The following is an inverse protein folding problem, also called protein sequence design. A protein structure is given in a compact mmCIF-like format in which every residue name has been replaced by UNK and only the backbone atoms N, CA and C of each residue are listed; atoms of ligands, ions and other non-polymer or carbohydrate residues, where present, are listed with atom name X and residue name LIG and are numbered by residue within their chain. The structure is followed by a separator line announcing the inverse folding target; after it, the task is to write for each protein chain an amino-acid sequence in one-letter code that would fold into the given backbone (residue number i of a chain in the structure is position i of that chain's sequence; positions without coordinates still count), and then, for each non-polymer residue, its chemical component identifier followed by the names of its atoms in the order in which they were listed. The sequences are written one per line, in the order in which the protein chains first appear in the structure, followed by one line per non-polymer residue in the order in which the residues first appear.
data_IF_427111487642
#
_entry.id   IF_427111487642
#
_cell.length_a   1.000
_cell.length_b   1.000
_cell.length_c   1.000
_cell.angle_alpha   90.00
_cell.angle_beta   90.00
_cell.angle_gamma   90.00
#
_symmetry.space_group_name_H-M   'P 1'
#
loop_
_entity.id
_entity.type
_entity.pdbx_description
1 polymer ?
#
# COMPACT_ATOMS: atom_id res chain seq x y z
N UNK A 1 25.54 -2.49 11.33
CA UNK A 1 24.47 -2.70 12.09
C UNK A 1 23.41 -2.91 10.89
N UNK A 2 23.13 -4.37 11.29
CA UNK A 2 21.68 -5.43 10.45
C UNK A 2 20.70 -4.38 10.99
N UNK A 3 19.46 -3.98 9.99
CA UNK A 3 18.56 -3.58 10.69
C UNK A 3 17.45 -4.68 10.86
N UNK A 4 16.83 -4.97 11.25
CA UNK A 4 15.87 -6.30 11.96
C UNK A 4 14.64 -5.70 10.76
N UNK A 5 13.88 -6.99 10.47
CA UNK A 5 12.86 -7.09 9.50
C UNK A 5 11.65 -6.05 10.19
N UNK A 6 11.45 -6.36 11.85
CA UNK A 6 10.56 -5.63 12.39
C UNK A 6 10.85 -3.82 12.49
N UNK A 7 12.00 -3.07 12.17
CA UNK A 7 12.14 -2.02 12.32
C UNK A 7 11.42 -1.35 10.79
N UNK A 8 10.02 -1.58 11.08
CA UNK A 8 9.54 -0.52 9.96
C UNK A 8 10.00 1.12 9.49
N UNK A 9 11.02 1.18 8.43
CA UNK A 9 12.04 2.71 8.71
C UNK A 9 11.11 3.95 8.31
N UNK A 10 9.91 3.58 7.16
CA UNK A 10 8.94 4.37 6.80
C UNK A 10 7.94 4.57 8.05
N UNK A 11 7.80 5.28 8.85
CA UNK A 11 6.74 5.67 9.32
C UNK A 11 5.81 6.67 9.15
N UNK A 12 5.50 6.57 8.03
CA UNK A 12 4.10 7.85 7.36
C UNK A 12 3.82 7.29 6.38
N UNK A 13 2.17 6.95 6.12
CA UNK A 13 1.59 6.15 4.79
C UNK A 13 1.50 6.90 3.75
N UNK A 14 1.82 6.29 2.81
CA UNK A 14 1.97 6.73 1.09
C UNK A 14 1.14 6.29 0.55
N UNK A 15 0.53 6.83 -0.43
CA UNK A 15 -0.64 6.49 -1.48
C UNK A 15 -0.52 5.37 -2.02
N UNK A 16 -1.25 4.51 -2.14
CA UNK A 16 -1.11 3.50 -3.01
C UNK A 16 -1.38 3.67 -4.21
N UNK A 17 -0.22 3.73 -5.21
CA UNK A 17 -0.47 4.13 -6.52
C UNK A 17 -0.25 2.74 -7.48
N UNK A 18 0.45 1.62 -7.32
CA UNK A 18 0.84 0.66 -7.70
C UNK A 18 0.14 -0.72 -6.85
N UNK A 19 -0.68 -0.85 -6.32
CA UNK A 19 -1.15 -2.08 -5.99
C UNK A 19 -0.90 -3.04 -6.26
N UNK A 20 -0.54 -4.09 -5.02
CA UNK A 20 0.07 -5.28 -5.86
C UNK A 20 0.04 -6.47 -5.52
N UNK A 21 -1.13 -6.26 -4.55
CA UNK A 21 -1.63 -7.45 -3.70
C UNK A 21 -2.07 -7.21 -1.98
N UNK A 22 -1.97 -8.02 -1.73
CA UNK A 22 -2.66 -7.63 0.20
C UNK A 22 -2.29 -9.25 0.64
N UNK A 23 -1.77 -9.54 1.93
CA UNK A 23 -1.65 -10.47 2.73
C UNK A 23 -1.88 -10.26 4.11
N UNK A 24 -2.15 -11.42 5.04
CA UNK A 24 -2.75 -10.87 6.27
C UNK A 24 -2.00 -12.27 7.17
N UNK A 25 -1.22 -11.77 8.38
CA UNK A 25 -0.27 -12.16 8.78
C UNK A 25 -1.52 -13.69 10.05
N UNK A 26 -1.16 -14.19 10.64
CA UNK A 26 -1.72 -14.89 11.68
C UNK A 26 -2.12 -14.11 12.86
N UNK A 27 -1.87 -12.60 13.08
CA UNK A 27 -2.04 -11.72 14.16
C UNK A 27 -3.26 -11.06 13.75
N UNK A 28 -3.52 -11.16 12.57
CA UNK A 28 -4.29 -10.60 11.82
C UNK A 28 -3.86 -8.95 11.52
N UNK A 29 -2.66 -8.66 11.22
CA UNK A 29 -1.75 -7.78 10.37
C UNK A 29 -2.05 -7.68 8.92
N UNK A 30 -2.23 -6.51 8.52
CA UNK A 30 -2.56 -6.61 7.15
C UNK A 30 -1.26 -5.98 6.15
N UNK A 31 -0.86 -6.57 5.53
CA UNK A 31 0.35 -5.67 4.55
C UNK A 31 -0.41 -5.84 2.99
N UNK A 32 0.27 -4.47 2.41
CA UNK A 32 -0.16 -4.30 1.21
C UNK A 32 0.84 -3.70 0.66
N UNK A 33 1.25 -4.60 -0.79
CA UNK A 33 2.36 -3.99 -1.38
C UNK A 33 1.87 -2.66 -2.78
N UNK A 34 2.85 -1.77 -2.22
CA UNK A 34 2.93 -0.97 -3.47
C UNK A 34 4.18 -0.95 -4.53
N UNK A 35 3.80 -1.80 -5.67
CA UNK A 35 4.88 -1.26 -6.87
C UNK A 35 5.39 -0.50 -7.28
N UNK A 36 4.39 0.60 -7.30
CA UNK A 36 5.53 2.05 -7.74
C UNK A 36 6.08 2.65 -6.75
N UNK A 37 5.95 2.68 -5.60
CA UNK A 37 6.64 3.10 -4.87
C UNK A 37 7.99 1.59 -4.28
N UNK A 38 7.40 0.24 -4.70
CA UNK A 38 8.60 -0.55 -4.33
C UNK A 38 8.27 -0.34 -2.64
N UNK A 39 7.05 -0.62 -1.96
CA UNK A 39 7.19 -1.13 -0.76
C UNK A 39 6.10 -1.92 0.11
N UNK A 40 6.04 -2.06 0.96
CA UNK A 40 5.05 -3.13 1.29
C UNK A 40 4.82 -1.96 2.69
N UNK A 41 3.54 -1.69 2.50
CA UNK A 41 2.72 -1.31 3.98
C UNK A 41 2.04 -1.77 4.90
N UNK A 42 2.37 -2.02 6.22
CA UNK A 42 1.48 -2.48 7.46
C UNK A 42 0.50 -2.11 7.81
N UNK A 43 -0.58 -2.94 8.05
CA UNK A 43 -1.82 -2.33 9.11
C UNK A 43 -1.77 -3.42 10.10
N UNK A 44 -2.37 -2.46 11.38
CA UNK A 44 -2.95 -3.06 12.30
C UNK A 44 -4.13 -4.12 11.89
N UNK A 45 -4.32 -5.21 12.88
CA UNK A 45 -6.03 -5.90 12.58
C UNK A 45 -7.23 -4.70 12.57
N UNK A 46 -6.69 -3.29 12.95
CA UNK A 46 -8.18 -2.87 13.37
C UNK A 46 -8.15 -1.21 12.07
N UNK A 47 -6.91 -1.57 10.92
CA UNK A 47 -6.54 -0.90 10.01
C UNK A 47 -5.58 0.45 10.34
N UNK A 48 -5.24 0.48 11.22
CA UNK A 48 -4.25 1.44 11.92
C UNK A 48 -2.44 1.16 11.10
N UNK A 49 -2.41 2.07 10.23
CA UNK A 49 -1.08 2.23 9.77
C UNK A 49 -0.09 1.97 10.77
N UNK A 50 1.47 1.47 10.48
CA UNK A 50 1.94 0.64 11.82
C UNK A 50 3.34 1.60 10.73
N UNK A 51 3.52 0.82 9.74
CA UNK A 51 4.84 1.25 8.88
C UNK A 51 5.09 0.55 8.36
N UNK A 52 6.54 1.36 7.02
CA UNK A 52 6.10 0.86 5.82
C UNK A 52 7.70 0.37 5.53
N UNK A 53 8.06 -0.69 5.02
CA UNK A 53 9.39 -1.06 4.03
C UNK A 53 9.52 -1.20 3.15
N UNK A 54 11.07 -0.54 2.84
CA UNK A 54 11.08 -0.85 1.01
C UNK A 54 11.53 -2.26 0.50
N UNK A 55 10.83 -2.73 -0.56
CA UNK A 55 11.19 -3.86 -1.16
C UNK A 55 12.71 -3.91 -2.37
N UNK A 56 13.52 -4.58 -1.76
CA UNK A 56 14.63 -4.42 -2.40
C UNK A 56 14.45 -5.03 -3.67
N UNK A 57 15.27 -4.46 -4.70
CA UNK A 57 15.72 -4.94 -5.90
C UNK A 57 14.27 -4.62 -6.84
N UNK A 58 13.53 -4.77 -6.54
CA UNK A 58 12.20 -4.77 -7.31
C UNK A 58 12.35 -3.27 -8.29
N UNK A 59 13.37 -2.27 -8.54
CA UNK A 59 13.37 -0.88 -9.36
C UNK A 59 12.05 -0.67 -10.12
N UNK A 60 11.03 -0.63 -9.05
CA UNK A 60 9.26 0.07 -9.36
C UNK A 60 8.80 -1.19 -10.14
N UNK A 61 9.30 -2.74 -10.25
CA UNK A 61 8.67 -3.82 -11.52
C UNK A 61 7.68 -4.25 -10.62
N UNK A 62 6.75 -5.22 -10.80
CA UNK A 62 5.09 -5.81 -10.52
C UNK A 62 5.85 -6.93 -9.84
N UNK A 63 5.27 -6.62 -8.38
CA UNK A 63 5.66 -7.91 -7.76
C UNK A 63 4.38 -8.34 -7.38
N UNK A 64 4.33 -9.74 -6.94
CA UNK A 64 3.05 -10.40 -6.11
C UNK A 64 3.55 -10.49 -4.30
N UNK A 65 2.49 -10.61 -3.59
CA UNK A 65 2.80 -11.16 -2.26
C UNK A 65 2.03 -12.39 -1.88
N UNK A 66 2.66 -13.37 -1.45
CA UNK A 66 1.99 -14.40 -0.78
C UNK A 66 3.15 -14.41 0.79
N UNK A 67 2.52 -14.67 1.98
CA UNK A 67 2.85 -15.42 3.06
C UNK A 67 2.67 -17.06 3.71
N UNK A 68 3.41 -17.50 4.05
CA UNK A 68 3.94 -19.05 4.31
C UNK A 68 3.34 -19.27 5.52
N UNK A 69 3.49 -20.89 5.98
CA UNK A 69 2.96 -21.51 7.15
C UNK A 69 3.95 -20.51 8.54
N UNK A 70 4.79 -20.00 8.51
CA UNK A 70 5.85 -19.10 9.37
C UNK A 70 5.33 -17.53 9.07
N UNK A 71 4.54 -17.10 8.99
CA UNK A 71 4.03 -15.92 8.70
C UNK A 71 4.90 -15.01 8.16
N UNK A 72 6.02 -15.33 7.10
CA UNK A 72 7.09 -14.86 6.43
C UNK A 72 6.44 -14.43 4.73
N UNK A 73 6.23 -12.97 4.94
CA UNK A 73 6.28 -12.22 3.83
C UNK A 73 6.72 -12.83 2.27
N UNK A 74 6.58 -13.60 1.43
CA UNK A 74 7.06 -13.65 0.03
C UNK A 74 6.81 -12.82 -1.03
N UNK A 75 7.63 -12.60 -1.41
CA UNK A 75 7.56 -11.54 -2.57
C UNK A 75 8.19 -11.87 -4.02
N UNK A 76 7.48 -12.33 -5.17
CA UNK A 76 7.82 -12.26 -6.03
C UNK A 76 7.57 -11.62 -7.20
N UNK A 77 9.22 -11.24 -8.01
CA UNK A 77 8.94 -10.54 -9.00
C UNK A 77 8.46 -11.28 -10.82
N UNK A 78 8.37 -10.62 -10.99
CA UNK A 78 7.25 -11.20 -12.43
C UNK A 78 8.54 -11.97 -13.47
N UNK A 79 9.57 -10.49 -14.01
CA UNK A 79 10.84 -11.36 -15.11
C UNK A 79 11.59 -11.87 -14.27
N UNK A 80 12.33 -11.97 -13.31
CA UNK A 80 13.31 -11.79 -12.95
C UNK A 80 13.58 -13.57 -12.07
N UNK A 81 11.97 -14.24 -11.77
CA UNK A 81 11.93 -15.37 -11.12
C UNK A 81 12.25 -15.02 -9.71
N UNK A 82 12.86 -13.83 -8.82
CA UNK A 82 13.43 -13.92 -7.77
C UNK A 82 12.15 -13.75 -6.87
N UNK A 83 12.55 -14.35 -5.57
CA UNK A 83 11.73 -14.67 -5.10
C UNK A 83 12.55 -13.94 -3.40
N UNK A 84 11.67 -13.12 -2.95
CA UNK A 84 12.13 -12.37 -2.16
C UNK A 84 11.40 -12.57 -0.64
N UNK A 85 11.93 -13.59 0.68
CA UNK A 85 11.65 -13.73 2.07
C UNK A 85 12.05 -12.73 3.14
N UNK A 86 10.55 -12.16 3.48
CA UNK A 86 10.77 -11.00 4.69
C UNK A 86 10.65 -12.56 5.86
N UNK A 87 10.92 -12.31 6.98
CA UNK A 87 10.86 -13.14 8.09
C UNK A 87 9.84 -12.70 9.41
N UNK A 88 9.30 -13.05 9.64
CA UNK A 88 8.19 -12.72 10.61
C UNK A 88 8.57 -11.85 12.00
N UNK A 89 9.76 -12.23 12.45
CA UNK A 89 10.20 -12.20 13.39
C UNK A 89 11.72 -12.98 13.92
N UNK A 90 12.22 -13.85 13.89
CA UNK A 90 13.08 -14.68 14.38
C UNK A 90 14.68 -14.47 13.06
N UNK A 91 14.38 -14.13 11.77
CA UNK A 91 16.02 -13.87 11.30
C UNK A 91 15.33 -12.30 10.84
N UNK A 92 16.92 -11.55 10.62
CA UNK A 92 16.78 -10.17 10.67
C UNK A 92 16.74 -9.78 9.72
N UNK A 93 17.55 -10.53 8.77
CA UNK A 93 17.61 -10.36 6.88
C UNK A 93 17.01 -11.22 6.32
N UNK A 94 16.51 -10.19 4.84
CA UNK A 94 15.69 -10.96 3.70
C UNK A 94 16.69 -11.83 3.15
N UNK A 95 16.14 -12.62 2.98
CA UNK A 95 16.80 -13.55 1.46
C UNK A 95 16.02 -13.71 0.48
N UNK A 96 16.80 -13.77 -0.47
CA UNK A 96 16.20 -14.07 -2.02
C UNK A 96 16.79 -15.58 -2.48
N UNK A 97 16.18 -15.93 -3.56
CA UNK A 97 16.41 -17.48 -4.72
C UNK A 97 15.71 -16.73 -5.58
N UNK A 98 16.43 -17.61 -6.69
CA UNK A 98 15.57 -17.86 -8.15
C UNK A 98 14.70 -19.30 -7.71
N UNK A 99 13.33 -18.84 -8.23
CA UNK A 99 12.25 -19.72 -8.49
C UNK A 99 12.10 -20.40 -9.55
N UNK A 100 12.47 -22.31 -9.52
CA UNK A 100 12.23 -23.05 -10.63
C UNK A 100 10.93 -23.04 -11.44
N UNK A 101 10.74 -23.44 -12.70
CA UNK A 101 10.40 -22.51 -13.66
C UNK A 101 8.53 -23.14 -13.42
N UNK A 102 7.45 -22.75 -13.06
CA UNK A 102 6.42 -22.90 -13.24
C UNK A 102 5.26 -22.42 -12.63
N UNK A 103 5.40 -21.30 -13.27
CA UNK A 103 3.91 -19.85 -13.08
C UNK A 103 3.95 -18.80 -13.60
N UNK A 104 3.07 -18.67 -14.51
CA UNK A 104 1.93 -17.36 -14.92
C UNK A 104 1.49 -17.07 -13.75
N UNK A 105 1.62 -15.64 -13.01
CA UNK A 105 1.66 -15.45 -11.97
C UNK A 105 0.29 -15.18 -12.20
N UNK A 106 -0.83 -15.00 -11.20
CA UNK A 106 -1.91 -14.23 -10.81
C UNK A 106 -2.00 -12.79 -10.80
N UNK A 107 -3.11 -12.50 -11.06
CA UNK A 107 -3.04 -10.77 -10.90
C UNK A 107 -2.92 -10.59 -9.11
N UNK A 108 -2.51 -9.45 -9.00
CA UNK A 108 -2.80 -9.18 -7.49
C UNK A 108 -4.13 -9.46 -6.99
N UNK A 109 -3.76 -9.98 -5.59
CA UNK A 109 -4.53 -10.77 -5.30
C UNK A 109 -6.19 -10.41 -4.82
N UNK A 110 -7.19 -10.75 -5.23
CA UNK A 110 -8.46 -9.82 -4.60
C UNK A 110 -8.86 -10.36 -3.75
N UNK A 111 -8.58 -12.10 -2.69
CA UNK A 111 -8.89 -12.25 -1.90
C UNK A 111 -7.63 -12.84 -1.02
N UNK A 112 -8.00 -13.26 0.58
CA UNK A 112 -7.06 -13.66 0.84
C UNK A 112 -7.80 -14.84 1.99
N UNK A 113 -7.34 -15.71 2.57
CA UNK A 113 -7.80 -16.44 3.16
C UNK A 113 -6.90 -17.14 3.86
N UNK A 114 -7.12 -16.62 5.51
CA UNK A 114 -6.23 -16.70 7.16
C UNK A 114 -6.40 -18.45 7.15
N UNK A 115 -5.14 -18.56 7.93
CA UNK A 115 -5.37 -19.89 8.87
C UNK A 115 -6.24 -20.20 9.30
N UNK A 116 -6.85 -19.13 10.36
CA UNK A 116 -8.43 -19.13 11.18
C UNK A 116 -9.09 -19.59 10.00
N UNK A 117 -9.39 -19.20 9.00
CA UNK A 117 -10.36 -19.11 8.30
C UNK A 117 -11.08 -18.40 7.87
N UNK A 118 -10.21 -16.58 8.41
CA UNK A 118 -10.90 -15.37 8.44
C UNK A 118 -10.87 -15.19 6.69
N UNK A 119 -11.86 -14.86 5.95
CA UNK A 119 -11.59 -14.19 4.81
C UNK A 119 -11.66 -12.92 4.64
N UNK A 120 -10.76 -12.49 3.64
CA UNK A 120 -10.35 -10.95 3.93
C UNK A 120 -10.60 -10.58 2.25
N UNK A 121 -11.13 -9.31 1.67
CA UNK A 121 -10.89 -8.90 0.41
C UNK A 121 -10.89 -7.64 -0.24
N UNK A 122 -9.93 -7.35 -0.97
CA UNK A 122 -9.87 -5.91 -1.74
C UNK A 122 -11.39 -5.50 -2.55
N UNK A 123 -12.64 -4.84 -1.75
CA UNK A 123 -13.25 -4.93 -2.44
C UNK A 123 -13.54 -3.19 -2.72
N UNK A 124 -11.72 -2.65 -3.61
CA UNK A 124 -12.09 -1.31 -3.84
C UNK A 124 -12.14 -0.94 -5.25
N UNK A 125 -12.97 -0.47 -5.57
CA UNK A 125 -12.78 -0.16 -7.34
C UNK A 125 -11.90 0.62 -7.99
N UNK A 126 -11.35 2.07 -7.39
CA UNK A 126 -10.10 2.91 -7.65
C UNK A 126 -9.37 2.71 -7.09
N UNK A 127 -9.13 2.76 -5.77
CA UNK A 127 -8.56 2.54 -4.94
C UNK A 127 -8.54 1.05 -3.78
N UNK A 128 -7.88 0.77 -3.01
CA UNK A 128 -7.67 -0.54 -2.56
C UNK A 128 -8.37 -0.29 -1.35
N UNK A 129 -9.73 -1.04 -0.94
CA UNK A 129 -10.17 -1.32 0.19
C UNK A 129 -10.50 -2.64 0.80
N UNK A 130 -9.56 -3.31 2.01
CA UNK A 130 -9.75 -4.14 2.58
C UNK A 130 -10.94 -4.74 3.20
N UNK A 131 -11.51 -5.36 3.17
CA UNK A 131 -12.43 -6.09 4.18
C UNK A 131 -12.57 -7.26 4.61
N UNK A 132 -12.45 -7.51 6.14
CA UNK A 132 -12.99 -8.71 6.43
C UNK A 132 -14.68 -9.21 6.34
N UNK A 133 -14.72 -10.46 5.55
CA UNK A 133 -15.43 -10.98 4.93
C UNK A 133 -16.09 -11.97 6.30
N UNK A 134 -15.35 -13.00 6.82
CA UNK A 134 -15.68 -13.83 7.55
C UNK A 134 -16.49 -13.05 8.63
N UNK A 135 -17.57 -13.52 9.37
CA UNK A 135 -18.44 -12.82 9.68
C UNK A 135 -19.28 -11.99 9.91
N UNK A 136 -19.72 -10.58 10.63
CA UNK A 136 -19.91 -9.24 9.96
C UNK A 136 -18.91 -8.82 9.21
N UNK A 137 -19.54 -8.86 7.68
CA UNK A 137 -18.50 -7.75 6.82
C UNK A 137 -18.00 -6.29 7.46
N UNK A 138 -16.68 -6.12 7.80
CA UNK A 138 -15.96 -4.97 7.91
C UNK A 138 -14.97 -4.44 7.18
N UNK A 139 -15.13 -2.99 7.00
CA UNK A 139 -13.97 -2.45 6.24
C UNK A 139 -12.82 -2.51 7.09
N UNK A 140 -11.70 -2.70 6.78
CA UNK A 140 -10.52 -2.50 7.95
C UNK A 140 -9.49 -1.68 7.64
N UNK A 141 -8.52 -1.67 6.34
CA UNK A 141 -7.98 -1.14 5.70
C UNK A 141 -8.70 0.20 4.55
N UNK A 142 -8.89 1.26 4.53
CA UNK A 142 -9.18 2.31 4.07
C UNK A 142 -7.84 3.46 3.92
N UNK A 143 -7.41 4.10 2.78
CA UNK A 143 -7.02 5.13 3.21
C UNK A 143 -7.61 6.20 3.25
N UNK A 144 -6.72 7.55 3.66
CA UNK A 144 -7.70 8.58 3.64
C UNK A 144 -7.84 9.60 2.56
N UNK A 145 -9.08 10.23 2.06
CA UNK A 145 -9.35 10.69 0.95
C UNK A 145 -8.30 11.83 0.39
N UNK A 146 -7.12 12.87 1.19
CA UNK A 146 -5.94 13.11 0.65
C UNK A 146 -5.16 11.73 0.69
N UNK A 147 -4.83 10.78 1.15
CA UNK A 147 -3.50 10.20 0.51
C UNK A 147 -4.47 9.66 -0.98
N UNK A 148 -5.40 9.10 -1.14
CA UNK A 148 -6.49 8.80 -2.73
C UNK A 148 -6.22 10.04 -3.15
N UNK A 149 -6.27 11.18 -2.77
CA UNK A 149 -6.14 12.62 -4.04
C UNK A 149 -4.64 12.69 -4.78
N UNK A 150 -3.59 12.12 -3.33
CA UNK A 150 -2.32 12.35 -4.35
C UNK A 150 -2.14 11.11 -4.93
N UNK A 151 -3.21 10.20 -4.83
CA UNK A 151 -2.51 8.72 -6.01
C UNK A 151 -3.33 8.93 -7.40
N UNK A 152 -3.77 10.48 -7.69
CA UNK A 152 -3.91 10.93 -8.86
C UNK A 152 -2.72 11.12 -9.88
N UNK A 153 -2.56 10.80 -10.94
CA UNK A 153 -0.99 11.13 -11.71
C UNK A 153 -1.07 13.04 -11.95
N UNK A 154 -0.75 13.80 -10.72
CA UNK A 154 -0.20 15.00 -10.92
C UNK A 154 -0.81 16.25 -11.25
N UNK A 155 -0.93 15.81 -12.97
CA UNK A 155 -2.21 17.02 -13.67
C UNK A 155 -3.36 17.37 -13.00
N UNK A 156 -4.29 16.40 -12.07
CA UNK A 156 -5.31 16.90 -11.81
C UNK A 156 -5.58 17.83 -10.67
N UNK A 157 -3.99 17.25 -9.73
CA UNK A 157 -4.15 17.87 -8.59
C UNK A 157 -3.45 19.56 -8.72
N UNK A 158 -2.41 19.09 -9.87
CA UNK A 158 -1.96 20.94 -10.16
C UNK A 158 -2.56 21.48 -10.56
N UNK A 159 -3.61 21.17 -11.58
CA UNK A 159 -4.86 22.20 -11.96
C UNK A 159 -5.70 22.37 -10.93
N UNK A 160 -6.10 21.60 -10.45
CA UNK A 160 -7.02 22.13 -9.40
C UNK A 160 -6.18 22.81 -8.12
N UNK A 161 -5.21 22.88 -7.38
CA UNK A 161 -4.33 24.13 -6.60
C UNK A 161 -4.21 24.90 -7.50
N UNK A 162 -3.61 25.46 -9.10
CA UNK A 162 -3.73 26.46 -9.46
C UNK A 162 -5.15 27.38 -9.87
N UNK A 163 -6.15 26.32 -10.20
CA UNK A 163 -7.47 27.39 -9.86
C UNK A 163 -7.72 27.80 -8.84
N UNK A 164 -7.73 26.80 -7.77
CA UNK A 164 -7.95 27.16 -5.99
C UNK A 164 -6.80 28.15 -5.77
N UNK A 165 -6.06 28.61 -6.01
CA UNK A 165 -5.14 29.72 -5.92
C UNK A 165 -5.73 30.82 -6.64
N UNK A 166 -5.86 30.79 -8.45
CA UNK A 166 -6.51 32.15 -8.81
C UNK A 166 -7.64 32.00 -8.38
N UNK A 167 -8.81 31.62 -7.61
CA UNK A 167 -10.27 31.40 -7.74
C UNK A 167 -9.75 32.28 -5.85
N UNK A 168 -8.93 32.02 -5.29
CA UNK A 168 -8.68 32.80 -3.89
C UNK A 168 -7.69 34.17 -4.27
N UNK A 169 -6.88 34.56 -5.31
CA UNK A 169 -6.73 35.77 -5.47
C UNK A 169 -7.46 36.58 -6.19
N UNK A 170 -8.81 36.17 -6.65
CA UNK A 170 -9.37 37.00 -7.56
C UNK A 170 -10.62 37.37 -6.39
N UNK A 171 -10.82 36.36 -5.56
CA UNK A 171 -11.77 36.68 -4.44
C UNK A 171 -10.94 37.97 -3.50
N UNK A 172 -9.82 37.71 -3.26
CA UNK A 172 -9.31 38.92 -2.49
C UNK A 172 -8.72 40.24 -3.01
N UNK A 173 -8.52 40.30 -4.09
CA UNK A 173 -9.20 41.60 -5.29
C UNK A 173 -10.35 41.87 -5.46
N UNK A 174 -11.34 41.12 -5.33
CA UNK A 174 -13.10 41.29 -5.40
C UNK A 174 -13.67 42.10 -4.06
N UNK A 175 -12.84 41.12 -2.87
CA UNK A 175 -12.66 41.88 -1.36
C UNK A 175 -11.87 43.27 -1.42
N UNK A 176 -10.89 43.27 -2.05
CA UNK A 176 -10.86 44.35 -1.86
C UNK A 176 -10.59 45.99 -2.29
N UNK A 177 -11.61 45.42 -3.76
CA UNK A 177 -11.78 46.80 -4.64
C UNK A 177 -13.50 47.03 -3.62
N UNK A 178 -14.33 45.97 -3.20
CA UNK A 178 -15.12 46.38 -2.39
C UNK A 178 -14.91 46.92 -0.77
N UNK A 179 -13.72 47.15 -0.37
CA UNK A 179 -13.35 48.29 0.97
C UNK A 179 -12.64 49.10 0.35
N UNK A 180 -12.06 49.34 -0.43
CA UNK A 180 -11.57 50.68 -0.79
C UNK A 180 -12.28 52.03 -1.31
N UNK A 181 -13.67 51.64 -1.68
CA UNK A 181 -14.34 52.24 -1.61
C UNK A 181 -14.02 53.84 -2.46
N UNK A 182 -13.26 53.57 -3.50
CA UNK A 182 -13.16 54.99 -4.40
C UNK A 182 -13.33 54.41 -5.87
#
# INVERSE_FOLDING_TARGET
MVTAWTDFKIKTELPINGFAGFVVDSQQNIYIGDSFYSIIQKYDKAGKFIGSFKVKDTSGKPFHLSIDTRDNIVITRQRDRKVIVYPSSNREESFSFYADETGKMKEANTFFITRNHEKYGNLGTRFPAIWKLSGTKEKIVEQSLFLRLLSFPSMIVVILTAVILKLMVFITEKWRKLRSGT
#
